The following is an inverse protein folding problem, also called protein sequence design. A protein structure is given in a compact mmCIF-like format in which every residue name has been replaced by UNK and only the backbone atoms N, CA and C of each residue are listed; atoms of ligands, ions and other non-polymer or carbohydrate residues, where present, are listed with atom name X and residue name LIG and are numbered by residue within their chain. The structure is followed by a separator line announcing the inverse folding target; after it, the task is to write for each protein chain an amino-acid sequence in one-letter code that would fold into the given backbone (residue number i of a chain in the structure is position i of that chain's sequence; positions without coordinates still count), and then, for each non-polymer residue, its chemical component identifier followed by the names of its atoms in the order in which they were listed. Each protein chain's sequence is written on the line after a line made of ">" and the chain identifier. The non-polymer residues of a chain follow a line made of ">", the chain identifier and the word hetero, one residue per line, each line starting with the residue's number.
data_IF_651170658498
#
_entry.id   IF_651170658498
#
_cell.length_a   1.000
_cell.length_b   1.000
_cell.length_c   1.000
_cell.angle_alpha   90.00
_cell.angle_beta   90.00
_cell.angle_gamma   90.00
#
_symmetry.space_group_name_H-M   'P 1'
#
loop_
_entity.id
_entity.type
_entity.pdbx_description
1 polymer ?
#
# COMPACT_ATOMS: atom_id res chain seq x y z
N UNK A 1 -14.51 -2.31 1.64
CA UNK A 1 -15.34 -2.77 2.21
C UNK A 1 -15.72 -4.38 1.56
N UNK A 2 -14.88 -5.51 2.25
CA UNK A 2 -15.99 -7.17 1.71
C UNK A 2 -16.76 -7.64 1.90
N UNK A 3 -17.18 -7.24 3.85
CA UNK A 3 -18.51 -7.73 4.11
C UNK A 3 -19.85 -7.43 3.46
N UNK A 4 -20.00 -6.06 2.73
CA UNK A 4 -20.85 -5.74 2.04
C UNK A 4 -20.77 -5.29 0.46
N UNK A 5 -19.89 -5.69 0.02
CA UNK A 5 -19.36 -5.24 -1.72
C UNK A 5 -18.85 -6.84 -2.07
N UNK A 6 -18.52 -8.21 -1.03
CA UNK A 6 -18.22 -9.14 -1.77
C UNK A 6 -18.57 -10.56 -0.65
N UNK A 7 -20.05 -10.55 -0.24
CA UNK A 7 -20.36 -11.15 0.99
C UNK A 7 -19.75 -12.82 1.37
N UNK A 8 -19.83 -13.22 -0.25
CA UNK A 8 -19.38 -14.47 -0.39
C UNK A 8 -18.00 -14.50 -0.22
N UNK A 9 -16.95 -13.79 -0.79
CA UNK A 9 -15.80 -13.89 -0.48
C UNK A 9 -15.41 -13.48 1.27
N UNK A 10 -15.86 -12.19 1.91
CA UNK A 10 -15.44 -12.46 3.16
C UNK A 10 -16.18 -13.41 3.69
N UNK A 11 -17.45 -13.85 4.07
CA UNK A 11 -17.21 -15.39 4.17
C UNK A 11 -16.11 -16.11 4.18
N UNK A 12 -15.57 -16.35 3.23
CA UNK A 12 -14.55 -17.45 3.54
C UNK A 12 -13.08 -16.63 4.26
N UNK A 13 -12.88 -15.32 4.16
CA UNK A 13 -12.33 -14.89 4.98
C UNK A 13 -12.65 -15.19 6.20
N UNK A 14 -13.27 -14.49 6.68
CA UNK A 14 -14.47 -14.66 8.13
C UNK A 14 -13.89 -16.61 8.70
N UNK A 15 -14.28 -17.57 7.62
CA UNK A 15 -14.44 -18.62 8.35
C UNK A 15 -12.45 -19.20 8.14
N UNK A 16 -11.98 -18.63 7.26
CA UNK A 16 -10.17 -19.16 7.47
C UNK A 16 -9.66 -18.16 8.74
N UNK A 17 -10.44 -16.73 9.26
CA UNK A 17 -9.81 -16.53 10.58
C UNK A 17 -9.97 -16.85 11.72
N UNK A 18 -11.43 -16.97 11.84
CA UNK A 18 -12.25 -17.84 13.10
C UNK A 18 -11.69 -19.22 13.36
N UNK A 19 -11.10 -19.86 12.21
CA UNK A 19 -10.78 -21.34 12.39
C UNK A 19 -9.62 -21.70 12.54
N UNK A 20 -8.55 -20.36 12.46
CA UNK A 20 -7.11 -20.58 12.80
C UNK A 20 -7.01 -19.43 13.68
N UNK A 21 -6.72 -19.63 14.64
CA UNK A 21 -5.97 -18.12 15.80
C UNK A 21 -4.42 -17.41 15.03
N UNK A 22 -3.37 -18.22 14.27
CA UNK A 22 -2.61 -17.40 13.60
C UNK A 22 -2.55 -16.62 12.83
N UNK A 23 -4.00 -16.84 11.94
CA UNK A 23 -4.45 -15.91 11.01
C UNK A 23 -4.97 -14.64 11.20
N UNK A 24 -4.27 -13.56 10.51
CA UNK A 24 -4.82 -11.77 10.67
C UNK A 24 -5.61 -11.68 9.89
N UNK A 25 -6.14 -10.40 10.20
CA UNK A 25 -7.29 -9.84 9.40
C UNK A 25 -6.56 -8.39 9.29
N UNK A 26 -6.26 -7.40 8.70
CA UNK A 26 -5.58 -5.82 8.59
C UNK A 26 -6.85 -5.43 7.61
N UNK A 27 -7.46 -4.42 7.94
CA UNK A 27 -8.71 -3.73 7.70
C UNK A 27 -8.34 -2.31 7.76
N UNK A 28 -7.82 -2.14 6.19
CA UNK A 28 -7.48 -0.19 5.73
C UNK A 28 -8.65 0.22 5.46
N UNK A 29 -9.32 1.32 5.59
CA UNK A 29 -10.60 2.23 4.94
C UNK A 29 -10.23 3.86 5.42
N UNK A 30 -11.03 4.06 4.43
CA UNK A 30 -11.10 5.91 4.89
C UNK A 30 -12.18 6.45 5.64
N UNK A 31 -12.55 5.49 6.38
CA UNK A 31 -13.85 5.17 7.34
C UNK A 31 -14.23 3.91 7.59
N UNK A 32 -14.53 3.71 9.05
CA UNK A 32 -15.18 2.50 9.29
C UNK A 32 -16.33 2.05 9.07
N UNK A 33 -16.34 0.41 8.81
CA UNK A 33 -17.90 -0.02 7.90
C UNK A 33 -17.49 -1.86 9.04
N UNK A 34 -18.58 -2.25 8.31
CA UNK A 34 -18.91 -3.77 9.07
C UNK A 34 -17.80 -4.77 8.12
N UNK A 35 -16.47 -4.38 8.02
CA UNK A 35 -15.46 -5.00 7.62
C UNK A 35 -14.39 -4.92 8.78
N UNK A 36 -14.52 -4.04 9.50
CA UNK A 36 -14.08 -3.69 10.86
C UNK A 36 -14.60 -4.59 11.83
N UNK A 37 -15.27 -5.34 12.21
CA UNK A 37 -15.82 -6.41 13.35
C UNK A 37 -14.78 -8.08 12.84
N UNK A 38 -14.35 -7.79 11.91
CA UNK A 38 -13.38 -8.97 12.12
C UNK A 38 -11.80 -8.58 12.35
N UNK A 39 -11.55 -7.35 12.05
CA UNK A 39 -10.11 -6.99 11.78
C UNK A 39 -9.31 -6.86 13.17
N UNK A 40 -8.37 -7.35 12.94
CA UNK A 40 -7.47 -7.52 14.34
C UNK A 40 -6.32 -6.43 13.86
N UNK A 41 -6.15 -5.90 12.74
CA UNK A 41 -5.57 -4.40 12.91
C UNK A 41 -5.90 -3.66 12.15
N UNK A 42 -6.80 -2.61 12.89
CA UNK A 42 -8.48 -1.92 12.38
C UNK A 42 -7.19 -0.44 11.77
N UNK A 43 -7.23 0.00 10.89
CA UNK A 43 -6.87 1.39 10.18
C UNK A 43 -7.86 1.92 9.39
N UNK A 44 -8.11 3.25 9.59
CA UNK A 44 -8.44 4.38 9.33
C UNK A 44 -7.24 5.08 8.72
N UNK A 45 -7.59 5.68 7.91
CA UNK A 45 -6.19 6.30 7.17
C UNK A 45 -6.80 7.74 6.52
N UNK A 46 -6.47 8.59 6.40
CA UNK A 46 -6.69 9.86 5.54
C UNK A 46 -6.58 9.64 4.14
N UNK A 47 -7.93 10.28 3.23
CA UNK A 47 -7.61 9.64 1.92
C UNK A 47 -6.33 10.22 1.03
N UNK A 48 -6.32 9.27 -0.17
CA UNK A 48 -4.92 9.37 -0.70
C UNK A 48 -3.74 9.09 -0.24
N UNK A 49 -3.93 8.42 1.29
CA UNK A 49 -2.49 8.35 2.40
C UNK A 49 -2.11 7.09 2.16
N UNK A 50 -2.65 6.06 1.22
CA UNK A 50 -2.27 4.56 1.09
C UNK A 50 -0.96 4.46 0.33
N UNK A 51 -0.56 5.59 -0.59
CA UNK A 51 0.61 5.97 -1.27
C UNK A 51 1.84 5.75 -0.62
N UNK A 52 1.45 6.51 0.46
CA UNK A 52 2.51 6.99 1.85
C UNK A 52 2.99 5.42 2.36
N UNK A 53 1.44 4.45 2.61
CA UNK A 53 1.60 3.50 3.39
C UNK A 53 2.31 2.47 2.42
N UNK A 54 2.04 2.37 1.40
CA UNK A 54 2.24 0.80 0.87
C UNK A 54 4.23 1.60 0.71
N UNK A 55 4.56 2.96 0.34
CA UNK A 55 5.95 3.05 0.00
C UNK A 55 6.47 3.12 1.69
N UNK A 56 5.75 3.49 2.78
CA UNK A 56 6.42 2.40 4.42
C UNK A 56 6.58 1.31 4.15
N UNK A 57 5.61 -0.02 3.49
CA UNK A 57 5.64 -0.77 3.90
C UNK A 57 7.37 -1.44 3.30
N UNK A 58 7.52 -1.11 1.59
CA UNK A 58 8.36 -1.43 1.10
C UNK A 58 9.76 -1.07 1.78
N UNK A 59 9.18 0.20 2.67
CA UNK A 59 10.94 0.56 3.40
C UNK A 59 11.50 -0.14 4.47
N UNK A 60 10.16 -0.65 4.93
CA UNK A 60 10.10 -1.34 5.93
C UNK A 60 10.83 -2.75 5.79
N UNK A 61 10.14 -3.37 4.55
CA UNK A 61 10.96 -4.80 4.57
C UNK A 61 12.78 -4.08 3.75
N UNK A 62 13.02 -3.53 3.19
CA UNK A 62 14.33 -3.23 3.11
C UNK A 62 15.03 -2.49 4.93
N UNK A 63 14.71 -2.12 5.43
CA UNK A 63 14.94 -1.56 6.43
C UNK A 63 15.15 -2.71 7.18
N UNK A 64 14.26 -3.81 7.03
CA UNK A 64 14.46 -4.90 7.96
C UNK A 64 15.67 -6.37 7.51
N UNK A 65 16.16 -5.86 6.17
CA UNK A 65 16.64 -6.90 5.40
C UNK A 65 16.08 -7.88 5.44
N UNK A 66 14.59 -7.99 4.57
CA UNK A 66 14.01 -9.15 4.44
C UNK A 66 13.30 -8.98 3.15
N UNK A 67 14.22 -8.37 1.84
CA UNK A 67 13.94 -8.98 0.38
C UNK A 67 14.19 -9.73 0.41
N UNK A 68 13.68 -10.63 -0.19
CA UNK A 68 14.01 -11.78 -1.04
C UNK A 68 14.52 -11.69 -2.32
N UNK A 69 15.94 -11.70 -2.08
CA UNK A 69 17.30 -11.10 -3.04
C UNK A 69 17.05 -12.25 -3.88
N UNK A 70 16.70 -13.31 -4.25
CA UNK A 70 16.76 -13.97 -5.71
C UNK A 70 15.96 -13.65 -6.26
N UNK A 71 14.46 -13.62 -5.64
CA UNK A 71 13.39 -13.64 -6.44
C UNK A 71 13.79 -11.70 -7.05
N UNK A 72 14.21 -11.56 -6.09
CA UNK A 72 14.16 -9.77 -6.89
C UNK A 72 15.13 -9.81 -7.94
N UNK A 73 16.25 -10.23 -7.99
CA UNK A 73 17.38 -10.35 -9.07
C UNK A 73 16.84 -11.52 -10.29
N UNK A 74 16.05 -12.61 -10.12
CA UNK A 74 15.96 -13.47 -10.95
C UNK A 74 14.48 -13.06 -12.30
N UNK A 75 13.55 -12.15 -11.38
CA UNK A 75 12.26 -11.91 -11.68
C UNK A 75 11.56 -10.41 -11.62
N UNK A 76 12.25 -9.53 -11.22
CA UNK A 76 12.24 -8.68 -10.87
C UNK A 76 12.34 -7.37 -12.04
N UNK A 77 12.07 -6.47 -12.54
CA UNK A 77 12.56 -5.30 -12.87
C UNK A 77 11.73 -3.88 -12.36
N UNK A 78 13.13 -3.34 -11.65
CA UNK A 78 12.31 -1.74 -11.26
C UNK A 78 12.79 -0.46 -12.45
N UNK A 79 11.88 0.08 -11.95
CA UNK A 79 11.05 1.34 -13.23
C UNK A 79 10.82 2.78 -12.16
N UNK A 80 11.32 3.71 -12.75
CA UNK A 80 10.57 5.20 -11.78
C UNK A 80 9.65 5.84 -12.72
N UNK A 81 8.49 5.84 -12.37
CA UNK A 81 7.33 6.24 -13.19
C UNK A 81 7.46 8.37 -12.80
N UNK A 82 6.77 8.77 -14.18
CA UNK A 82 6.98 10.25 -14.39
C UNK A 82 5.82 10.30 -12.94
N UNK A 83 6.44 11.53 -12.63
CA UNK A 83 5.46 12.43 -11.45
C UNK A 83 4.85 13.49 -11.91
N UNK A 84 3.66 13.99 -10.95
CA UNK A 84 3.34 15.58 -11.74
C UNK A 84 2.48 15.25 -12.98
N UNK A 85 1.72 14.34 -12.51
CA UNK A 85 1.15 13.50 -14.16
C UNK A 85 -0.53 14.48 -14.35
N UNK A 86 -0.69 15.50 -13.47
CA UNK A 86 -2.45 16.16 -13.43
C UNK A 86 -3.24 14.91 -13.44
N UNK A 87 -4.47 15.28 -13.34
CA UNK A 87 -5.41 14.83 -13.10
C UNK A 87 -6.71 14.41 -14.08
N UNK A 88 -6.24 14.41 -14.72
CA UNK A 88 -7.00 13.66 -16.38
C UNK A 88 -8.11 15.30 -16.74
N UNK A 89 -8.20 15.84 -16.11
CA UNK A 89 -8.95 16.90 -16.65
C UNK A 89 -8.65 17.57 -17.61
N UNK A 90 -10.02 19.11 -18.10
CA UNK A 90 -9.68 19.15 -19.39
C UNK A 90 -8.38 20.24 -19.38
N UNK A 91 -8.00 20.28 -20.71
CA UNK A 91 -6.80 21.28 -21.22
C UNK A 91 -6.40 22.26 -20.48
N UNK A 92 -7.66 23.01 -20.02
CA UNK A 92 -7.14 24.80 -19.86
C UNK A 92 -7.62 24.34 -18.39
N UNK A 93 -7.84 23.27 -17.66
CA UNK A 93 -7.86 23.67 -16.12
C UNK A 93 -6.40 24.03 -15.69
N UNK A 94 -6.78 24.84 -14.46
CA UNK A 94 -4.89 24.93 -13.87
C UNK A 94 -4.55 23.98 -13.27
N UNK A 95 -4.94 22.61 -12.92
CA UNK A 95 -4.33 21.34 -12.97
C UNK A 95 -3.49 21.15 -13.49
N UNK A 96 -4.50 21.12 -14.99
CA UNK A 96 -3.74 20.40 -16.11
C UNK A 96 -2.79 20.82 -16.95
N UNK A 97 -2.90 22.56 -16.53
CA UNK A 97 -1.86 23.31 -17.18
C UNK A 97 -0.30 23.14 -16.59
N UNK A 98 -0.65 22.70 -14.78
CA UNK A 98 0.79 22.78 -13.90
C UNK A 98 1.46 21.74 -14.31
N UNK A 99 0.86 20.44 -14.61
CA UNK A 99 1.38 19.30 -14.85
C UNK A 99 2.41 19.27 -15.58
N UNK A 100 3.44 18.94 -15.38
CA UNK A 100 5.17 18.39 -16.41
C UNK A 100 4.40 17.42 -17.51
N UNK A 101 3.96 16.38 -16.84
CA UNK A 101 3.89 15.05 -17.38
C UNK A 101 2.39 14.47 -17.70
N UNK A 102 1.66 15.86 -17.97
CA UNK A 102 0.19 15.04 -18.30
C UNK A 102 -0.03 14.63 -19.82
N UNK A 103 1.29 14.90 -20.49
CA UNK A 103 1.17 14.16 -21.98
C UNK A 103 1.69 12.49 -22.09
N UNK A 104 2.58 12.06 -20.95
CA UNK A 104 2.67 10.78 -20.94
C UNK A 104 2.95 10.33 -19.67
N UNK A 105 1.62 10.32 -19.03
CA UNK A 105 1.24 10.04 -17.67
C UNK A 105 1.76 8.64 -17.04
N UNK A 106 1.97 7.89 -17.87
CA UNK A 106 2.20 5.94 -17.79
C UNK A 106 3.77 6.12 -18.07
N UNK A 107 4.81 6.99 -18.96
CA UNK A 107 6.13 6.86 -19.02
C UNK A 107 6.73 6.51 -17.48
N UNK A 108 8.38 5.79 -18.22
CA UNK A 108 8.60 5.37 -16.57
C UNK A 108 10.33 5.10 -17.76
N UNK A 109 11.25 5.54 -16.45
CA UNK A 109 12.63 4.79 -16.89
C UNK A 109 12.99 4.07 -16.06
N UNK A 110 14.10 2.93 -16.34
CA UNK A 110 14.61 2.00 -15.34
C UNK A 110 15.59 2.50 -14.37
N UNK A 111 15.51 1.91 -13.32
CA UNK A 111 16.15 2.30 -12.19
C UNK A 111 16.76 0.83 -11.32
N UNK A 112 18.51 1.43 -10.53
CA UNK A 112 18.52 0.55 -9.39
C UNK A 112 18.23 0.22 -8.49
N UNK A 113 17.95 -0.96 -7.90
CA UNK A 113 17.92 -1.02 -6.36
C UNK A 113 18.34 -0.21 -5.34
N UNK A 114 19.55 0.40 -5.65
CA UNK A 114 19.57 1.64 -4.51
C UNK A 114 19.28 2.46 -4.82
N UNK A 115 18.63 3.18 -5.91
CA UNK A 115 17.71 4.31 -6.25
C UNK A 115 16.42 3.90 -5.91
N UNK A 116 15.92 2.92 -5.77
CA UNK A 116 14.91 2.69 -4.92
C UNK A 116 15.03 2.45 -3.72
N UNK A 117 15.64 2.57 -3.09
CA UNK A 117 15.86 2.12 -1.59
C UNK A 117 16.22 3.54 -1.21
N UNK A 118 16.74 4.86 -2.29
CA UNK A 118 17.22 5.95 -1.97
C UNK A 118 15.40 6.76 -2.11
N UNK A 119 14.32 6.26 -3.03
CA UNK A 119 13.17 6.58 -3.50
C UNK A 119 12.47 6.20 -2.32
N UNK A 120 12.29 5.30 -1.38
CA UNK A 120 11.61 4.87 -0.66
C UNK A 120 12.08 5.04 1.19
N UNK A 121 13.24 6.01 1.51
CA UNK A 121 13.72 6.28 2.34
C UNK A 121 12.72 7.50 3.03
N UNK A 122 12.69 8.38 2.31
CA UNK A 122 11.87 8.96 3.00
C UNK A 122 10.41 9.21 3.59
N UNK A 123 10.06 7.24 3.16
CA UNK A 123 8.86 7.33 4.28
C UNK A 123 8.83 6.76 5.37
N UNK A 124 9.20 6.78 6.28
CA UNK A 124 9.71 6.26 7.45
C UNK A 124 8.23 6.33 8.24
N UNK A 125 8.28 5.96 9.69
CA UNK A 125 6.96 5.67 10.37
C UNK A 125 6.70 7.05 10.64
N UNK A 126 7.11 7.94 11.03
CA UNK A 126 6.91 9.35 11.53
C UNK A 126 5.92 9.90 10.35
N UNK A 127 7.05 10.37 9.55
CA UNK A 127 6.56 11.29 8.02
C UNK A 127 4.78 10.58 7.49
N UNK A 128 5.18 9.07 7.44
CA UNK A 128 3.85 8.67 7.12
C UNK A 128 2.74 8.51 8.46
N UNK A 129 2.80 8.30 9.70
CA UNK A 129 1.90 9.07 10.24
C UNK A 129 1.81 10.43 9.61
N UNK A 130 2.18 11.07 9.89
CA UNK A 130 2.54 12.69 9.73
C UNK A 130 0.73 12.89 8.62
N UNK A 131 1.28 11.76 7.52
CA UNK A 131 0.33 12.30 5.80
C UNK A 131 -1.01 11.41 6.50
N UNK A 132 -0.86 10.47 6.84
CA UNK A 132 -2.17 9.06 6.59
C UNK A 132 -3.26 9.56 7.70
N UNK A 133 -2.50 9.87 9.37
CA UNK A 133 -3.00 9.96 10.62
C UNK A 133 -3.00 8.30 11.32
N UNK A 134 -2.54 7.44 10.39
CA UNK A 134 -2.24 6.13 11.20
C UNK A 134 -1.43 5.95 12.05
N UNK A 135 -1.41 5.53 13.48
CA UNK A 135 -0.21 5.46 14.40
C UNK A 135 1.22 4.12 14.34
N UNK A 136 2.23 5.18 14.62
CA UNK A 136 3.35 4.36 14.30
C UNK A 136 3.02 2.48 14.18
N UNK A 137 2.32 2.03 15.35
CA UNK A 137 2.72 0.56 15.80
C UNK A 137 1.44 0.27 15.00
N UNK A 138 0.36 0.78 14.11
CA UNK A 138 -0.22 0.13 13.71
C UNK A 138 0.06 0.29 12.45
N UNK A 139 0.89 0.62 12.00
CA UNK A 139 2.18 0.88 10.60
C UNK A 139 3.02 -0.22 10.55
N UNK A 140 3.56 0.30 11.97
CA UNK A 140 4.62 -1.34 12.21
C UNK A 140 4.16 -2.91 11.74
N UNK A 141 2.86 -2.77 12.75
CA UNK A 141 1.76 -4.26 12.57
C UNK A 141 1.36 -4.41 11.52
N UNK A 142 1.17 -3.80 10.53
CA UNK A 142 0.91 -3.92 9.44
C UNK A 142 2.11 -4.21 8.20
N UNK A 143 2.94 -3.37 8.17
CA UNK A 143 4.50 -3.99 7.57
C UNK A 143 4.61 -4.96 7.75
N UNK A 144 5.31 -5.55 8.86
CA UNK A 144 5.38 -6.69 9.50
C UNK A 144 4.72 -7.99 8.89
N UNK A 145 3.33 -7.93 8.89
CA UNK A 145 2.48 -9.04 8.24
C UNK A 145 3.39 -9.33 6.42
N UNK A 146 3.92 -8.26 6.10
CA UNK A 146 4.16 -8.27 4.67
C UNK A 146 6.30 -8.79 4.31
N UNK A 147 6.56 -8.33 5.69
CA UNK A 147 8.00 -8.59 6.08
C UNK A 147 8.61 -9.94 6.20
N UNK A 148 7.47 -10.68 7.28
CA UNK A 148 8.02 -12.17 7.66
C UNK A 148 7.88 -12.92 6.85
N UNK A 149 8.79 -13.45 6.05
CA UNK A 149 8.78 -14.73 4.84
C UNK A 149 8.14 -16.06 5.35
N UNK A 150 7.26 -16.45 6.52
CA UNK A 150 6.41 -17.56 7.33
C UNK A 150 5.54 -16.87 7.10
N UNK A 151 4.78 -15.71 6.94
CA UNK A 151 3.57 -15.26 6.83
C UNK A 151 3.24 -15.53 5.44
N UNK A 152 1.87 -16.21 5.21
CA UNK A 152 1.43 -16.24 3.81
C UNK A 152 0.41 -14.90 3.50
N UNK A 153 0.74 -14.38 2.56
CA UNK A 153 0.23 -12.85 2.96
C UNK A 153 -1.19 -12.56 1.44
N UNK A 154 -2.48 -12.58 1.29
CA UNK A 154 -3.19 -12.25 0.29
C UNK A 154 -3.70 -10.63 0.73
N UNK A 155 -3.61 -9.78 -0.34
CA UNK A 155 -4.23 -8.20 -0.64
C UNK A 155 -4.99 -8.15 -1.54
N UNK A 156 -6.00 -8.10 -0.57
CA UNK A 156 -7.55 -7.44 -1.32
C UNK A 156 -7.30 -5.96 -1.87
N UNK A 157 -7.69 -5.62 -2.36
CA UNK A 157 -8.44 -4.04 -3.20
C UNK A 157 -9.84 -3.87 -4.04
N UNK A 158 -10.26 -2.99 -4.05
CA UNK A 158 -11.31 -2.94 -5.01
C UNK A 158 -11.36 -1.00 -5.65
N UNK A 159 -12.31 -0.40 -5.35
CA UNK A 159 -12.71 0.76 -5.98
C UNK A 159 -11.63 1.89 -5.02
N UNK A 160 -11.06 1.39 -3.82
CA UNK A 160 -10.32 2.32 -3.12
C UNK A 160 -9.10 2.45 -3.94
N UNK A 161 -8.56 1.89 -4.94
CA UNK A 161 -7.00 1.73 -5.71
C UNK A 161 -7.31 1.95 -7.02
N UNK A 162 -8.55 2.01 -7.40
CA UNK A 162 -8.76 2.09 -9.16
C UNK A 162 -8.84 3.49 -9.28
#
# INVERSE_FOLDING_TARGET
>A
NMAEMHPVLWTRVTDRRLSYSHVKVAVLSTFEHRSFDLADIPIVFTPQADLAIANFIARHIIKTNRVNQAFLRDHVMLRRGNTDIGYGLRPVHPLQRKAKNAGDPGGSQPMTFDEYVAFVEPYDAKRTTELSGVPEAKLLALAELYADPKIKVTSFWTMGFN
#
